data_IF_362357441726
#
_entry.id   IF_362357441726
#
_cell.length_a   1.000
_cell.length_b   1.000
_cell.length_c   1.000
_cell.angle_alpha   90.00
_cell.angle_beta   90.00
_cell.angle_gamma   90.00
#
_symmetry.space_group_name_H-M   'P 1'
#
loop_
_entity.id
_entity.type
_entity.pdbx_description
1 polymer ?
#
# COMPACT_ATOMS: atom_id res chain seq x y z
N UNK A 1 -18.39 7.11 2.73
CA UNK A 1 -17.74 7.55 3.32
C UNK A 1 -16.43 8.22 2.81
N UNK A 2 -15.27 7.82 2.47
CA UNK A 2 -14.20 7.92 1.98
C UNK A 2 -14.23 9.82 0.72
N UNK A 3 -15.13 9.24 -0.25
CA UNK A 3 -15.09 10.35 -1.36
C UNK A 3 -15.99 11.71 -0.48
N UNK A 4 -16.43 11.33 0.53
CA UNK A 4 -16.73 12.48 1.71
C UNK A 4 -15.15 13.31 1.95
N UNK A 5 -14.30 12.62 2.17
CA UNK A 5 -12.77 13.07 2.44
C UNK A 5 -12.46 13.97 1.70
N UNK A 6 -12.53 14.10 0.52
CA UNK A 6 -12.36 14.87 -0.64
C UNK A 6 -11.35 14.98 -1.74
N UNK A 7 -10.22 13.91 -1.37
CA UNK A 7 -9.04 13.99 -2.30
C UNK A 7 -9.32 14.05 -4.06
N UNK A 8 -10.72 13.70 -4.42
CA UNK A 8 -11.37 13.86 -5.03
C UNK A 8 -12.24 15.11 -5.79
N UNK A 9 -11.77 16.36 -4.34
CA UNK A 9 -12.64 17.24 -4.88
C UNK A 9 -11.74 18.31 -5.68
N UNK A 10 -12.57 19.16 -6.97
CA UNK A 10 -11.85 20.45 -7.03
C UNK A 10 -11.02 20.74 -5.97
N UNK A 11 -10.13 21.77 -5.93
CA UNK A 11 -9.15 22.47 -5.15
C UNK A 11 -10.49 23.99 -4.45
N UNK A 12 -11.36 24.40 -5.55
CA UNK A 12 -11.88 25.34 -5.29
C UNK A 12 -13.28 24.98 -4.14
N UNK A 13 -13.42 23.62 -4.57
CA UNK A 13 -14.54 22.64 -3.89
C UNK A 13 -14.30 22.74 -2.14
N UNK A 14 -12.82 22.09 -2.10
CA UNK A 14 -11.99 21.77 -1.26
C UNK A 14 -11.53 22.89 -0.18
N UNK A 15 -11.17 24.33 -0.86
CA UNK A 15 -10.50 25.40 -0.47
C UNK A 15 -9.50 25.36 0.49
N UNK A 16 -8.45 24.25 -0.52
CA UNK A 16 -6.84 24.02 -0.07
C UNK A 16 -6.45 23.27 -1.27
N UNK A 17 -5.51 22.51 -0.97
CA UNK A 17 -4.78 21.44 -1.93
C UNK A 17 -6.09 20.11 -1.56
N UNK A 18 -6.50 19.27 -2.31
CA UNK A 18 -7.19 18.47 -1.87
C UNK A 18 -6.15 16.97 -0.98
N UNK A 19 -4.95 17.18 -1.77
CA UNK A 19 -4.35 16.34 -0.79
C UNK A 19 -3.47 16.30 0.67
N UNK A 20 -3.83 17.78 1.15
CA UNK A 20 -3.10 18.50 1.95
C UNK A 20 -4.14 17.93 3.34
N UNK A 21 -4.28 17.61 4.35
CA UNK A 21 -4.94 17.45 5.05
C UNK A 21 -5.51 18.78 6.39
N UNK A 22 -6.40 18.46 6.75
CA UNK A 22 -7.14 19.80 6.96
C UNK A 22 -8.30 19.21 8.41
N UNK A 23 -8.15 20.06 9.33
CA UNK A 23 -8.78 19.69 10.69
C UNK A 23 -10.01 19.79 10.84
N UNK A 24 -11.02 21.06 9.84
CA UNK A 24 -12.08 21.14 9.69
C UNK A 24 -12.67 22.12 8.55
N UNK A 25 -13.85 21.44 8.06
CA UNK A 25 -14.16 22.67 7.17
C UNK A 25 -15.79 23.81 7.64
N UNK A 26 -15.74 24.60 7.71
CA UNK A 26 -16.92 25.27 8.51
C UNK A 26 -17.61 25.33 7.16
N UNK A 27 -19.01 25.52 7.34
CA UNK A 27 -20.00 25.42 6.57
C UNK A 27 -19.70 27.45 5.26
N UNK A 28 -18.69 27.93 5.74
CA UNK A 28 -18.98 29.14 4.98
C UNK A 28 -17.51 29.37 4.85
N UNK A 29 -16.38 28.51 5.05
CA UNK A 29 -15.15 28.56 4.36
C UNK A 29 -14.57 27.03 3.89
N UNK A 30 -13.51 26.97 3.32
CA UNK A 30 -12.62 25.70 2.66
C UNK A 30 -11.73 24.72 3.87
N UNK A 31 -11.27 24.01 3.97
CA UNK A 31 -10.55 23.47 4.89
C UNK A 31 -9.94 24.19 5.67
N UNK A 32 -9.82 24.57 6.88
CA UNK A 32 -8.99 25.29 8.25
C UNK A 32 -8.14 24.00 8.75
N UNK A 33 -6.97 24.63 9.27
CA UNK A 33 -6.37 24.38 10.30
C UNK A 33 -5.12 23.34 9.08
N UNK A 34 -4.18 23.40 8.80
CA UNK A 34 -3.30 22.44 7.31
C UNK A 34 -2.68 21.24 8.61
N UNK A 35 -2.31 20.27 8.10
CA UNK A 35 -1.10 19.26 8.32
C UNK A 35 -1.96 18.64 9.67
N UNK A 36 -1.17 18.75 10.67
CA UNK A 36 -1.36 17.90 11.75
C UNK A 36 -2.41 17.65 12.75
N UNK A 37 -3.61 17.10 11.82
CA UNK A 37 -4.57 16.45 12.43
C UNK A 37 -4.33 15.12 12.65
N UNK A 38 -5.28 14.67 13.71
CA UNK A 38 -5.46 12.87 14.09
C UNK A 38 -6.11 11.84 12.94
N UNK A 39 -6.41 12.93 12.01
CA UNK A 39 -6.96 12.00 10.60
C UNK A 39 -6.57 11.66 9.73
N UNK A 40 -4.85 12.04 9.83
CA UNK A 40 -3.89 11.24 9.27
C UNK A 40 -3.46 9.65 9.53
N UNK A 41 -3.45 9.40 10.58
CA UNK A 41 -3.15 8.34 11.49
C UNK A 41 -4.63 7.47 10.91
N UNK A 42 -5.71 7.96 10.78
CA UNK A 42 -6.87 7.14 10.16
C UNK A 42 -6.90 6.57 9.17
N UNK A 43 -6.18 7.82 8.07
CA UNK A 43 -6.44 7.82 6.59
C UNK A 43 -5.18 6.45 6.27
N UNK A 44 -3.95 6.39 6.76
CA UNK A 44 -3.21 5.52 6.76
C UNK A 44 -3.52 4.06 7.46
N UNK A 45 -3.92 4.17 8.35
CA UNK A 45 -4.76 2.50 9.02
C UNK A 45 -6.04 2.42 7.64
N UNK A 46 -6.80 3.03 7.17
CA UNK A 46 -7.76 2.54 6.45
C UNK A 46 -7.21 2.18 5.00
N UNK A 47 -6.19 2.66 4.47
CA UNK A 47 -5.05 2.59 3.41
C UNK A 47 -4.89 1.20 3.43
N UNK A 48 -4.07 0.85 4.58
CA UNK A 48 -3.63 -0.37 4.77
C UNK A 48 -4.72 -1.54 5.03
N UNK A 49 -6.03 -1.16 5.47
CA UNK A 49 -7.25 -2.30 5.44
C UNK A 49 -7.43 -2.25 3.65
N UNK A 50 -7.75 -1.16 3.15
CA UNK A 50 -7.92 -1.26 1.66
C UNK A 50 -7.63 -2.41 1.10
N UNK A 51 -5.82 -2.00 1.05
CA UNK A 51 -4.95 -2.66 0.54
C UNK A 51 -5.22 -4.43 1.12
N UNK A 52 -5.94 -4.60 2.13
CA UNK A 52 -6.19 -6.06 2.63
C UNK A 52 -4.96 -6.06 3.58
N UNK A 53 -4.25 -5.62 4.29
CA UNK A 53 -3.01 -6.11 4.81
C UNK A 53 -3.38 -5.89 6.11
N UNK A 54 -2.87 -7.43 6.68
CA UNK A 54 -3.62 -7.89 8.21
C UNK A 54 -2.23 -8.62 8.80
N UNK A 55 -2.02 -8.62 10.17
CA UNK A 55 -1.28 -9.22 10.56
C UNK A 55 -2.19 -11.03 11.56
N UNK A 56 -2.20 -11.71 11.64
CA UNK A 56 -2.90 -13.06 11.96
C UNK A 56 -1.58 -13.61 12.41
N UNK A 57 -2.00 -14.28 14.07
CA UNK A 57 -1.09 -14.97 14.74
C UNK A 57 0.55 -14.71 13.99
N UNK A 58 0.90 -13.57 14.11
CA UNK A 58 2.48 -12.88 13.79
C UNK A 58 2.73 -13.34 12.55
N UNK A 59 1.75 -13.81 11.51
CA UNK A 59 1.89 -14.07 10.31
C UNK A 59 1.66 -12.52 8.70
N UNK A 60 2.01 -11.67 8.07
CA UNK A 60 1.27 -10.87 7.08
C UNK A 60 0.35 -11.63 6.24
N UNK A 61 -0.24 -11.14 6.31
CA UNK A 61 -1.57 -11.77 5.37
C UNK A 61 -2.23 -10.67 4.41
N UNK A 62 -2.70 -10.83 2.74
CA UNK A 62 -3.22 -10.18 2.08
C UNK A 62 -4.43 -10.48 1.52
N UNK A 63 -5.45 -9.80 1.73
CA UNK A 63 -6.94 -10.07 1.34
C UNK A 63 -7.19 -8.84 0.98
N UNK A 64 -6.90 -8.64 -0.26
CA UNK A 64 -7.46 -7.03 -0.90
C UNK A 64 -9.11 -6.88 -0.71
N UNK A 65 -10.10 -6.67 0.07
CA UNK A 65 -11.35 -7.03 -0.39
C UNK A 65 -12.22 -5.62 -1.20
N UNK A 66 -11.50 -4.52 -0.20
CA UNK A 66 -11.70 -3.33 -0.71
C UNK A 66 -11.33 -2.45 -1.71
N UNK A 67 -9.96 -2.85 -1.90
CA UNK A 67 -9.31 -2.24 -2.94
C UNK A 67 -10.28 -2.90 -4.84
N UNK A 68 -9.84 -1.47 -5.32
CA UNK A 68 -10.98 -1.55 -6.31
C UNK A 68 -9.49 -1.74 -7.89
N UNK A 69 -10.32 -2.70 -8.84
CA UNK A 69 -9.53 -2.81 -9.95
C UNK A 69 -8.76 -1.32 -10.96
N UNK A 70 -9.71 -0.38 -10.36
CA UNK A 70 -9.21 0.99 -10.88
C UNK A 70 -7.81 1.80 -10.29
N UNK A 71 -7.28 1.01 -9.32
CA UNK A 71 -6.28 1.76 -8.64
C UNK A 71 -4.79 0.61 -9.51
N UNK A 72 -4.99 -0.21 -10.09
CA UNK A 72 -4.01 -0.85 -11.17
C UNK A 72 -3.46 -0.17 -12.23
N UNK A 73 -2.22 -0.16 -11.97
CA UNK A 73 -1.57 0.52 -13.23
C UNK A 73 -2.46 0.39 -14.76
N UNK A 74 -2.59 1.22 -15.50
CA UNK A 74 -3.35 0.93 -16.67
C UNK A 74 -1.88 0.39 -18.15
N UNK A 75 -0.61 0.74 -17.52
CA UNK A 75 0.54 0.46 -18.62
C UNK A 75 1.70 0.69 -17.12
N UNK A 76 3.12 0.55 -18.02
CA UNK A 76 4.25 0.04 -16.90
C UNK A 76 4.45 1.68 -16.23
N UNK A 77 4.86 1.54 -15.52
CA UNK A 77 5.50 2.96 -14.55
C UNK A 77 6.61 2.57 -13.73
N UNK A 78 7.18 3.33 -13.11
CA UNK A 78 8.58 2.70 -12.49
C UNK A 78 8.21 3.35 -11.13
N UNK A 79 8.29 2.77 -10.25
CA UNK A 79 7.98 2.62 -8.43
C UNK A 79 9.47 3.20 -7.74
N UNK A 80 9.67 4.27 -7.73
CA UNK A 80 10.54 4.32 -6.91
C UNK A 80 10.65 4.76 -5.22
N UNK A 81 11.59 4.23 -4.52
CA UNK A 81 11.36 4.36 -3.43
C UNK A 81 12.68 4.00 -2.42
N UNK A 82 12.72 4.22 -1.32
CA UNK A 82 14.43 4.10 -0.06
C UNK A 82 14.34 2.64 1.03
N UNK A 83 15.30 1.86 -0.17
CA UNK A 83 15.35 0.16 1.03
C UNK A 83 15.51 0.98 3.00
N UNK A 84 15.70 0.06 3.03
CA UNK A 84 15.94 -0.32 4.40
C UNK A 84 17.37 0.54 4.76
N UNK A 85 18.08 0.29 4.29
CA UNK A 85 19.74 0.74 4.25
C UNK A 85 19.90 2.49 3.67
N UNK A 86 18.36 3.34 3.34
CA UNK A 86 18.24 4.29 2.79
C UNK A 86 18.54 4.74 1.52
N UNK A 87 18.82 3.46 0.31
CA UNK A 87 19.75 3.76 -0.90
C UNK A 87 18.10 3.69 -1.41
N UNK A 88 18.55 4.66 -2.47
CA UNK A 88 17.29 4.92 -3.61
C UNK A 88 17.51 3.80 -4.59
N UNK A 89 15.82 2.94 -5.15
CA UNK A 89 15.60 1.69 -5.58
C UNK A 89 14.67 2.28 -6.60
N UNK A 90 14.66 1.67 -7.83
CA UNK A 90 13.88 1.77 -8.87
C UNK A 90 12.91 0.37 -8.98
N UNK A 91 11.45 -0.67 -8.75
CA UNK A 91 10.95 -1.16 -9.37
C UNK A 91 10.29 -0.68 -10.81
N UNK A 92 10.56 -1.60 -11.68
CA UNK A 92 9.80 -1.27 -13.01
C UNK A 92 8.48 -2.22 -12.88
N UNK A 93 7.38 -1.47 -12.81
CA UNK A 93 6.22 -2.17 -12.73
C UNK A 93 5.24 -2.47 -14.17
N UNK A 94 4.81 -3.49 -14.36
CA UNK A 94 3.71 -3.88 -15.55
C UNK A 94 2.71 -3.17 -15.20
N UNK A 95 2.00 -3.23 -16.61
CA UNK A 95 0.36 -3.15 -16.39
C UNK A 95 -0.10 -4.19 -15.63
N UNK A 96 -1.57 -3.47 -15.04
CA UNK A 96 -2.10 -4.59 -14.27
C UNK A 96 -1.33 -4.54 -12.72
N UNK A 97 -0.82 -4.10 -12.37
CA UNK A 97 0.11 -3.99 -10.86
C UNK A 97 -0.30 -2.77 -10.40
N UNK A 98 0.56 -2.97 -8.56
CA UNK A 98 0.10 -2.28 -7.91
C UNK A 98 1.46 -2.01 -7.04
N UNK A 99 2.30 -0.85 -6.67
CA UNK A 99 3.11 -1.19 -5.37
C UNK A 99 2.59 -0.47 -4.15
N UNK A 100 3.40 -0.75 -2.93
CA UNK A 100 3.19 -0.16 -1.80
C UNK A 100 4.84 -0.93 -0.71
N UNK A 101 4.87 -0.35 0.46
CA UNK A 101 5.78 -0.65 1.54
C UNK A 101 4.99 -1.14 2.59
N UNK A 102 5.40 -2.03 3.13
CA UNK A 102 4.79 -2.78 4.34
C UNK A 102 6.84 -2.78 5.44
N UNK A 103 7.08 -1.91 6.63
CA UNK A 103 8.07 -1.56 7.16
C UNK A 103 9.35 -1.68 6.32
N UNK A 104 9.50 -1.01 4.85
CA UNK A 104 9.92 -0.46 3.95
C UNK A 104 10.58 -1.13 3.42
N UNK A 105 9.52 -2.84 2.85
CA UNK A 105 9.73 -4.11 2.30
C UNK A 105 8.59 -3.57 1.12
N UNK A 106 9.21 -3.78 0.04
CA UNK A 106 8.18 -3.19 -1.44
C UNK A 106 7.20 -4.49 -1.18
N UNK A 107 6.25 -4.41 -1.65
CA UNK A 107 4.95 -4.95 -1.98
C UNK A 107 4.57 -4.64 -3.60
N UNK A 108 4.71 -5.69 -4.31
CA UNK A 108 3.83 -5.46 -5.42
C UNK A 108 2.40 -6.50 -5.76
N UNK A 109 1.90 -5.89 -6.51
CA UNK A 109 0.33 -6.45 -6.21
C UNK A 109 -0.11 -6.83 -7.86
N UNK A 110 -0.03 -7.88 -8.18
CA UNK A 110 -0.27 -8.13 -9.66
C UNK A 110 -2.02 -8.53 -9.61
N UNK A 111 -2.86 -8.16 -10.42
CA UNK A 111 -4.16 -8.90 -10.88
C UNK A 111 -3.91 -10.17 -11.48
N UNK A 112 -4.21 -11.12 -11.08
CA UNK A 112 -4.44 -12.43 -11.67
C UNK A 112 -5.67 -13.41 -10.75
N UNK A 113 -5.56 -14.74 -11.79
CA UNK A 113 -6.69 -15.65 -11.63
C UNK A 113 -6.53 -16.18 -11.04
N UNK A 114 -5.30 -16.56 -9.93
CA UNK A 114 -4.68 -17.01 -8.78
C UNK A 114 -4.09 -16.73 -8.09
N UNK A 115 -4.59 -16.77 -6.57
CA UNK A 115 -3.67 -15.93 -5.38
C UNK A 115 -2.81 -17.00 -4.97
N UNK A 116 -1.78 -15.91 -5.02
CA UNK A 116 -0.28 -16.71 -4.45
C UNK A 116 0.15 -15.41 -4.07
N UNK A 117 1.61 -15.89 -3.26
CA UNK A 117 2.99 -14.41 -2.74
C UNK A 117 3.89 -15.34 -3.36
N UNK A 118 4.81 -14.73 -3.93
CA UNK A 118 6.54 -15.08 -4.02
C UNK A 118 7.47 -14.25 -3.20
N UNK A 119 7.88 -14.56 -2.41
CA UNK A 119 9.29 -14.03 -1.42
C UNK A 119 10.56 -13.73 -2.12
N UNK A 120 10.88 -12.98 -2.80
CA UNK A 120 12.45 -12.82 -2.82
C UNK A 120 13.33 -12.25 -1.97
N UNK A 121 14.25 -12.96 -1.31
CA UNK A 121 15.42 -13.00 -0.44
C UNK A 121 16.15 -11.75 -0.67
N UNK A 122 17.28 -11.58 -0.05
CA UNK A 122 18.66 -10.96 -0.30
C UNK A 122 19.25 -11.95 -1.25
N UNK A 123 19.24 -13.11 -1.05
CA UNK A 123 20.54 -13.86 -2.15
C UNK A 123 19.65 -13.92 -3.61
N UNK A 124 18.25 -13.30 -3.81
CA UNK A 124 18.18 -13.41 -4.85
C UNK A 124 17.05 -14.87 -4.90
N UNK A 125 16.81 -15.63 -4.32
CA UNK A 125 16.72 -16.78 -3.92
C UNK A 125 14.86 -16.92 -4.13
N UNK A 126 14.17 -17.42 -4.69
CA UNK A 126 12.74 -16.64 -4.78
C UNK A 126 11.98 -18.15 -3.91
N UNK A 127 10.82 -18.03 -2.89
CA UNK A 127 10.12 -18.77 -2.31
C UNK A 127 8.61 -18.88 -2.09
N UNK A 128 8.07 -19.24 -3.00
CA UNK A 128 6.38 -19.38 -2.55
C UNK A 128 5.92 -18.96 -0.85
N UNK A 129 5.35 -18.43 -0.69
CA UNK A 129 4.75 -18.85 0.53
C UNK A 129 2.72 -19.57 0.07
N UNK A 130 2.73 -19.85 1.59
CA UNK A 130 1.24 -20.69 1.34
C UNK A 130 -0.13 -19.44 0.92
N UNK A 131 -0.67 -19.66 -0.61
CA UNK A 131 -1.77 -18.59 -0.51
C UNK A 131 -0.85 -17.03 -0.44
N UNK A 132 -2.37 -16.45 0.36
CA UNK A 132 -1.58 -15.17 0.40
C UNK A 132 -1.07 -14.51 1.66
N UNK A 133 -0.56 -15.61 2.37
CA UNK A 133 0.20 -15.75 3.66
C UNK A 133 1.81 -15.19 3.69
N UNK A 134 2.13 -14.84 4.31
CA UNK A 134 3.79 -14.79 4.55
C UNK A 134 4.21 -15.23 5.50
N UNK A 135 5.11 -16.46 5.20
CA UNK A 135 5.26 -17.27 6.44
C UNK A 135 5.83 -16.74 7.39
N UNK A 136 5.94 -17.13 9.09
CA UNK A 136 6.18 -16.23 10.19
C UNK A 136 7.64 -15.73 9.90
N UNK A 137 8.45 -17.07 9.94
CA UNK A 137 9.86 -15.99 9.79
C UNK A 137 10.03 -15.22 8.84
N UNK A 138 10.05 -15.03 7.55
CA UNK A 138 9.52 -13.64 6.53
C UNK A 138 8.77 -12.30 7.32
N UNK A 139 7.92 -12.91 7.82
CA UNK A 139 6.72 -11.82 8.48
C UNK A 139 7.74 -11.25 9.68
N UNK A 140 8.47 -12.09 10.60
CA UNK A 140 9.30 -11.38 11.55
C UNK A 140 10.36 -10.56 11.01
N UNK A 141 11.13 -11.35 10.11
CA UNK A 141 12.12 -10.00 9.18
C UNK A 141 11.47 -9.10 8.79
N UNK A 142 10.33 -8.93 8.09
CA UNK A 142 10.06 -7.75 7.86
C UNK A 142 9.95 -7.05 8.80
N UNK A 143 8.87 -7.36 9.75
CA UNK A 143 9.01 -6.37 10.84
C UNK A 143 10.09 -5.94 11.51
N UNK A 144 11.20 -6.63 11.46
CA UNK A 144 12.40 -6.75 12.08
C UNK A 144 12.93 -5.73 11.22
N UNK A 145 13.04 -5.13 10.44
CA UNK A 145 13.70 -5.32 9.37
C UNK A 145 14.94 -5.45 8.85
N UNK A 146 14.78 -6.47 8.68
CA UNK A 146 16.64 -7.25 9.11
C UNK A 146 17.05 -7.30 7.75
N UNK A 147 16.72 -6.84 6.95
CA UNK A 147 16.77 -7.12 4.98
C UNK A 147 17.03 -8.44 4.44
N UNK A 148 16.48 -9.41 5.37
CA UNK A 148 16.43 -10.54 4.44
C UNK A 148 15.39 -10.90 3.33
N UNK A 149 13.91 -10.46 3.94
CA UNK A 149 13.28 -10.45 2.51
C UNK A 149 13.37 -8.92 1.98
N UNK A 150 13.92 -9.15 0.63
CA UNK A 150 13.77 -7.90 -0.58
C UNK A 150 12.88 -7.07 -1.22
N UNK A 151 11.25 -8.20 -1.12
CA UNK A 151 10.28 -8.05 -1.99
C UNK A 151 9.58 -9.17 -2.16
N UNK A 152 7.87 -8.91 -1.79
CA UNK A 152 7.29 -9.59 -1.78
C UNK A 152 5.95 -9.23 -3.15
N UNK A 153 6.20 -10.34 -3.93
CA UNK A 153 4.64 -10.14 -5.08
C UNK A 153 3.73 -10.94 -4.64
N UNK A 154 2.98 -10.33 -4.74
CA UNK A 154 1.26 -10.91 -4.33
C UNK A 154 0.37 -10.90 -6.33
N UNK A 155 -0.34 -12.30 -5.82
CA UNK A 155 -1.30 -12.33 -6.73
C UNK A 155 -2.48 -12.44 -6.53
N UNK A 156 -3.30 -11.52 -7.24
CA UNK A 156 -4.54 -11.31 -6.04
C UNK A 156 -5.99 -10.91 -7.07
N UNK A 157 -6.46 -12.10 -6.64
CA UNK A 157 -8.24 -11.44 -7.49
C UNK A 157 -8.96 -10.20 -6.72
N UNK A 158 -8.95 -9.16 -7.32
CA UNK A 158 -9.64 -7.70 -6.89
C UNK A 158 -11.27 -8.02 -7.77
N UNK A 159 -12.44 -7.88 -6.97
CA UNK A 159 -13.89 -7.88 -7.45
C UNK A 159 -13.73 -6.55 -8.06
N UNK A 160 -14.73 -6.83 -9.29
CA UNK A 160 -14.86 -5.15 -10.28
C UNK A 160 -15.54 -4.43 -9.22
#
# INVERSE_FOLDING_TARGET
>A
IHKGIGVTKSPDVYGGFPTDPYSHTPAHAGGQQPGMTGQVKEDILSRFGELGVSVCNGQLTFRPTLLKKEEFLKSKADFHYFDIYNKPVTIHLPASSLAFTVAQVPFVFHLSNEEKIEITKRDRSKQPGPGTTVPAAESTAIFNRTGEVERVDAYVKVSE
#
